data_IF_941739143811
#
_entry.id   IF_941739143811
#
_cell.length_a   1.000
_cell.length_b   1.000
_cell.length_c   1.000
_cell.angle_alpha   90.00
_cell.angle_beta   90.00
_cell.angle_gamma   90.00
#
_symmetry.space_group_name_H-M   'P 1'
#
loop_
_entity.id
_entity.type
_entity.pdbx_description
1 polymer ?
#
# COMPACT_ATOMS: atom_id res chain seq x y z
N UNK A 1 -12.86 20.09 -19.13
CA UNK A 1 -13.54 20.37 -18.04
C UNK A 1 -13.18 21.71 -17.26
N UNK A 2 -14.20 23.14 -17.18
CA UNK A 2 -14.60 24.23 -17.28
C UNK A 2 -13.59 24.38 -15.36
N UNK A 3 -12.96 25.08 -15.26
CA UNK A 3 -12.63 25.80 -13.82
C UNK A 3 -13.51 26.46 -13.76
N UNK A 4 -14.16 26.07 -12.05
CA UNK A 4 -14.82 27.43 -11.90
C UNK A 4 -14.32 28.19 -11.15
N UNK A 5 -14.31 29.33 -11.89
CA UNK A 5 -13.61 30.67 -10.86
C UNK A 5 -14.84 30.95 -9.95
N UNK A 6 -14.08 31.33 -9.21
CA UNK A 6 -15.41 32.70 -7.83
C UNK A 6 -15.07 33.56 -8.79
N UNK A 7 -16.56 34.56 -9.34
CA UNK A 7 -16.90 35.47 -10.00
C UNK A 7 -16.56 36.52 -9.22
N UNK A 8 -17.18 36.34 -7.56
CA UNK A 8 -16.87 37.56 -6.93
C UNK A 8 -15.04 37.48 -5.73
N UNK A 9 -15.49 38.56 -5.61
CA UNK A 9 -13.74 39.01 -4.77
C UNK A 9 -14.28 40.72 -3.85
N UNK A 10 -14.18 40.15 -2.51
CA UNK A 10 -14.56 41.70 -1.73
C UNK A 10 -15.89 42.33 -1.99
N UNK A 11 -16.87 42.07 -2.63
CA UNK A 11 -18.29 42.53 -3.21
C UNK A 11 -17.85 43.12 -4.34
N UNK A 12 -16.78 42.48 -5.45
CA UNK A 12 -16.83 42.93 -6.58
C UNK A 12 -16.71 42.07 -7.29
N UNK A 13 -16.97 42.31 -8.88
CA UNK A 13 -17.08 41.02 -9.79
C UNK A 13 -15.46 40.56 -10.22
N UNK A 14 -14.97 40.26 -10.75
CA UNK A 14 -13.24 39.69 -10.52
C UNK A 14 -13.25 40.37 -12.08
N UNK A 15 -13.83 39.74 -12.80
CA UNK A 15 -13.09 40.39 -14.43
C UNK A 15 -13.60 41.58 -14.80
N UNK A 16 -14.58 42.14 -14.24
CA UNK A 16 -14.96 43.68 -14.59
C UNK A 16 -14.83 45.14 -13.12
N UNK A 17 -14.10 44.19 -12.52
CA UNK A 17 -13.99 45.36 -10.86
C UNK A 17 -15.28 45.99 -10.73
N UNK A 18 -16.37 45.59 -11.43
CA UNK A 18 -17.36 47.08 -10.38
C UNK A 18 -18.06 46.08 -9.43
N UNK A 19 -18.62 47.02 -8.22
CA UNK A 19 -19.39 46.73 -7.41
C UNK A 19 -20.81 45.85 -7.53
N UNK A 20 -20.83 44.97 -7.43
CA UNK A 20 -22.17 44.02 -7.66
C UNK A 20 -23.58 44.50 -6.91
N UNK A 21 -24.30 44.78 -7.27
CA UNK A 21 -25.25 45.50 -6.68
C UNK A 21 -25.91 44.37 -5.13
N UNK A 22 -26.07 44.72 -4.04
CA UNK A 22 -26.72 43.75 -3.06
C UNK A 22 -27.89 43.55 -3.33
N UNK A 23 -27.80 41.94 -2.88
CA UNK A 23 -28.98 41.58 -2.98
C UNK A 23 -29.94 42.25 -2.05
N UNK A 24 -31.36 42.10 -2.44
CA UNK A 24 -32.52 42.35 -1.87
C UNK A 24 -32.57 41.37 -0.79
N UNK A 25 -32.78 41.98 0.86
CA UNK A 25 -33.00 41.61 2.28
C UNK A 25 -34.07 40.09 1.96
N UNK A 26 -35.00 39.76 1.49
CA UNK A 26 -35.89 38.69 1.10
C UNK A 26 -35.39 37.53 0.64
N UNK A 27 -34.05 37.65 0.08
CA UNK A 27 -33.11 36.45 -0.84
C UNK A 27 -31.78 36.46 0.11
N UNK A 28 -31.79 36.94 1.36
CA UNK A 28 -30.48 36.70 2.81
C UNK A 28 -30.95 34.98 3.02
N UNK A 29 -30.49 34.19 2.98
CA UNK A 29 -30.88 33.14 3.18
C UNK A 29 -29.97 32.89 4.16
N UNK A 30 -30.46 33.53 5.82
CA UNK A 30 -29.75 33.47 7.21
C UNK A 30 -29.33 31.91 6.93
N UNK A 31 -27.65 31.68 6.89
CA UNK A 31 -27.10 30.51 6.88
C UNK A 31 -26.90 30.03 8.55
N UNK A 32 -28.37 29.22 8.49
CA UNK A 32 -28.26 28.40 10.10
C UNK A 32 -27.12 27.19 9.43
N UNK A 33 -26.05 27.70 10.61
CA UNK A 33 -25.69 26.04 10.30
C UNK A 33 -26.83 25.14 11.49
N UNK A 34 -26.66 24.00 9.95
CA UNK A 34 -26.68 22.65 10.19
C UNK A 34 -25.78 21.92 11.11
N UNK A 35 -26.46 22.30 12.79
CA UNK A 35 -25.79 21.62 13.81
C UNK A 35 -25.53 20.26 13.77
N UNK A 36 -25.01 19.47 12.38
CA UNK A 36 -25.38 17.97 12.78
C UNK A 36 -24.79 17.64 13.77
N UNK A 37 -25.64 16.65 14.22
CA UNK A 37 -25.68 15.80 14.91
C UNK A 37 -24.27 15.06 14.87
N UNK A 38 -22.79 15.94 14.91
CA UNK A 38 -21.58 15.39 15.11
C UNK A 38 -21.47 14.01 15.44
N UNK A 39 -21.01 13.01 15.43
CA UNK A 39 -20.80 11.53 15.90
C UNK A 39 -19.69 12.20 16.90
N UNK A 40 -20.11 12.13 18.48
CA UNK A 40 -19.52 12.44 19.59
C UNK A 40 -18.25 12.48 19.80
N UNK A 41 -17.61 13.12 20.19
CA UNK A 41 -16.11 13.16 20.75
C UNK A 41 -15.31 11.68 20.11
N UNK A 42 -14.48 11.53 18.81
CA UNK A 42 -14.08 9.70 19.02
C UNK A 42 -12.71 10.09 19.38
N UNK A 43 -12.72 9.64 20.05
CA UNK A 43 -10.91 9.58 20.96
C UNK A 43 -9.79 9.28 19.78
N UNK A 44 -9.01 10.34 19.41
CA UNK A 44 -7.97 9.89 18.55
C UNK A 44 -7.06 8.76 19.20
N UNK A 45 -7.92 7.56 19.03
CA UNK A 45 -6.80 6.04 19.35
C UNK A 45 -5.43 6.61 18.73
N UNK A 46 -4.44 6.15 19.53
CA UNK A 46 -2.79 6.71 19.23
C UNK A 46 -3.04 5.44 17.63
N UNK A 47 -2.49 5.65 16.65
CA UNK A 47 -2.27 4.93 15.79
C UNK A 47 -1.28 4.42 15.65
N UNK A 48 -1.37 3.11 15.74
CA UNK A 48 -0.02 2.04 15.69
C UNK A 48 1.30 2.96 15.07
N UNK A 49 2.51 3.32 15.28
CA UNK A 49 3.43 3.89 14.10
C UNK A 49 3.95 2.55 13.36
N UNK A 50 3.92 2.79 11.62
CA UNK A 50 4.04 1.51 11.29
C UNK A 50 5.34 1.08 11.15
N UNK A 51 5.26 0.06 12.10
CA UNK A 51 6.44 -0.60 12.55
C UNK A 51 7.30 -1.66 11.62
N UNK A 52 6.68 -1.44 10.22
CA UNK A 52 7.74 -2.13 9.33
C UNK A 52 8.56 -0.83 8.62
N UNK A 53 9.64 -1.55 9.02
CA UNK A 53 11.30 -1.33 9.18
C UNK A 53 11.29 -1.42 7.40
N UNK A 54 11.42 -0.74 6.80
CA UNK A 54 11.80 -1.28 5.32
C UNK A 54 13.18 -1.45 5.24
N UNK A 55 13.79 -2.60 4.28
CA UNK A 55 15.06 -1.79 4.20
C UNK A 55 15.41 -0.75 3.07
N UNK A 56 16.53 -0.37 3.72
CA UNK A 56 17.24 0.42 2.79
C UNK A 56 18.26 0.17 1.76
N UNK A 57 17.92 -0.91 1.05
CA UNK A 57 18.87 -1.88 0.43
C UNK A 57 18.47 -1.50 -1.13
N UNK A 58 19.81 -1.21 -1.55
CA UNK A 58 19.50 -0.24 -2.97
C UNK A 58 20.14 -0.91 -4.00
N UNK A 59 20.27 -1.22 -5.47
CA UNK A 59 20.81 -1.49 -6.34
C UNK A 59 21.49 -2.59 -5.97
N UNK A 60 23.36 -3.07 -6.60
CA UNK A 60 23.72 -4.03 -6.35
C UNK A 60 23.49 -4.91 -4.85
N UNK A 61 23.64 -4.24 -3.87
CA UNK A 61 23.53 -4.33 -2.44
C UNK A 61 22.16 -5.28 -2.03
N UNK A 62 21.13 -5.15 -2.80
CA UNK A 62 20.12 -5.55 -2.77
C UNK A 62 20.20 -6.42 -3.03
N UNK A 63 20.69 -7.19 -4.38
CA UNK A 63 20.66 -8.29 -4.68
C UNK A 63 21.55 -9.53 -4.01
N UNK A 64 23.39 -8.65 -3.85
CA UNK A 64 23.97 -9.70 -2.76
C UNK A 64 23.33 -10.04 -1.35
N UNK A 65 22.11 -9.18 -1.28
CA UNK A 65 21.52 -9.52 0.57
C UNK A 65 20.44 -10.88 0.02
N UNK A 66 20.08 -10.84 -1.68
CA UNK A 66 18.85 -11.76 -1.92
C UNK A 66 19.47 -12.87 -1.85
N UNK A 67 20.75 -13.06 -2.66
CA UNK A 67 21.48 -14.51 -2.91
C UNK A 67 22.06 -14.88 -1.81
N UNK A 68 22.54 -13.92 -0.58
CA UNK A 68 22.51 -14.71 0.87
C UNK A 68 21.54 -15.11 1.42
N UNK A 69 20.53 -14.34 1.57
CA UNK A 69 19.05 -14.91 1.95
C UNK A 69 18.75 -16.39 0.77
N UNK A 70 19.31 -16.38 0.10
CA UNK A 70 18.34 -17.32 -1.12
C UNK A 70 19.02 -18.99 -0.30
N UNK A 71 20.90 -18.65 0.01
CA UNK A 71 21.52 -19.71 0.29
C UNK A 71 21.11 -20.29 1.47
N UNK A 72 20.74 -19.29 2.41
CA UNK A 72 20.41 -19.56 3.74
C UNK A 72 19.33 -19.92 3.36
N UNK A 73 18.20 -19.82 2.88
CA UNK A 73 16.69 -20.49 2.52
C UNK A 73 17.03 -22.29 1.72
N UNK A 74 18.08 -22.31 0.83
CA UNK A 74 17.93 -23.48 0.47
C UNK A 74 18.77 -24.58 1.47
N UNK A 75 19.76 -23.82 2.42
CA UNK A 75 20.38 -25.11 3.69
C UNK A 75 18.94 -25.36 4.63
N UNK A 76 18.35 -24.98 4.84
CA UNK A 76 16.40 -25.05 5.82
C UNK A 76 16.06 -26.47 4.66
N UNK A 77 16.03 -27.34 4.89
CA UNK A 77 15.10 -28.95 4.67
C UNK A 77 13.59 -28.08 5.02
N UNK A 78 12.79 -28.17 3.72
CA UNK A 78 11.18 -28.22 4.39
C UNK A 78 10.61 -29.45 5.23
N UNK A 79 9.71 -29.29 6.09
CA UNK A 79 9.51 -31.07 6.44
C UNK A 79 8.56 -31.34 5.23
N UNK A 80 8.90 -32.37 4.71
CA UNK A 80 8.11 -33.16 3.73
C UNK A 80 6.86 -33.60 4.46
N UNK A 81 5.75 -33.96 3.86
CA UNK A 81 4.40 -34.20 4.02
C UNK A 81 4.40 -35.17 2.86
N UNK A 82 3.37 -36.02 4.01
CA UNK A 82 2.72 -37.28 3.17
C UNK A 82 2.08 -36.60 1.98
N UNK A 83 1.49 -36.72 0.50
CA UNK A 83 1.04 -36.66 -0.15
C UNK A 83 0.11 -37.99 -0.49
N UNK A 84 -0.94 -38.01 0.08
CA UNK A 84 -2.11 -39.76 -0.08
C UNK A 84 -2.34 -39.76 -1.81
N UNK A 85 -2.64 -38.72 -2.34
CA UNK A 85 -2.79 -39.09 -3.73
C UNK A 85 -1.85 -39.60 -4.65
N UNK A 86 -0.59 -39.11 -4.68
CA UNK A 86 0.47 -39.56 -5.43
C UNK A 86 1.33 -40.54 -4.21
N UNK A 87 1.57 -40.80 -2.99
CA UNK A 87 1.74 -42.00 -2.52
C UNK A 87 2.89 -41.87 -2.03
N UNK A 88 3.58 -40.37 -2.30
CA UNK A 88 4.93 -40.04 -1.82
C UNK A 88 5.13 -38.95 -0.72
N UNK A 89 6.28 -38.55 -0.06
CA UNK A 89 6.58 -37.19 0.57
C UNK A 89 6.98 -36.36 -0.05
N UNK A 90 6.28 -35.32 -0.58
CA UNK A 90 6.05 -34.10 -0.97
C UNK A 90 7.03 -32.99 -0.39
N UNK A 91 8.28 -32.28 -0.68
CA UNK A 91 9.12 -31.31 0.25
C UNK A 91 8.11 -29.97 -0.52
N UNK A 92 7.45 -29.06 0.35
CA UNK A 92 6.93 -27.73 0.04
C UNK A 92 8.73 -27.41 -0.40
N UNK A 93 8.73 -27.13 -1.55
CA UNK A 93 9.75 -26.39 -2.25
C UNK A 93 9.83 -24.82 -2.40
N UNK A 94 8.94 -24.07 -2.01
CA UNK A 94 8.35 -23.00 -2.01
C UNK A 94 7.52 -22.19 -1.03
N UNK A 95 7.76 -22.59 0.47
CA UNK A 95 6.90 -22.20 1.21
C UNK A 95 8.47 -21.61 2.42
N UNK A 96 8.23 -20.46 2.43
CA UNK A 96 9.60 -19.43 3.18
C UNK A 96 8.83 -19.60 4.46
N UNK A 97 9.79 -20.09 5.47
CA UNK A 97 9.39 -20.76 6.56
C UNK A 97 9.04 -19.78 7.20
N UNK A 98 8.42 -19.40 8.71
CA UNK A 98 7.93 -18.11 9.54
C UNK A 98 8.93 -17.86 10.11
N UNK A 99 9.43 -18.63 10.78
CA UNK A 99 10.65 -18.76 11.80
C UNK A 99 11.90 -17.43 10.94
N UNK A 100 12.16 -18.07 9.31
CA UNK A 100 13.04 -17.25 8.77
C UNK A 100 12.64 -16.13 8.12
N UNK A 101 11.29 -16.05 7.64
CA UNK A 101 10.85 -14.34 7.42
C UNK A 101 10.65 -13.66 8.98
N UNK A 102 10.56 -14.34 9.78
CA UNK A 102 10.81 -12.92 11.41
C UNK A 102 12.04 -12.56 11.41
N UNK A 103 12.92 -13.21 11.16
CA UNK A 103 14.50 -13.19 11.37
C UNK A 103 15.37 -12.34 10.44
N UNK A 104 14.39 -12.34 9.02
CA UNK A 104 14.45 -11.50 7.90
C UNK A 104 13.53 -10.15 7.72
N UNK A 105 13.04 -9.92 8.50
CA UNK A 105 11.67 -9.20 8.33
C UNK A 105 12.22 -8.13 7.19
N UNK A 106 13.41 -7.28 7.61
CA UNK A 106 13.44 -5.94 7.24
C UNK A 106 13.53 -6.10 5.43
N UNK A 107 13.87 -7.36 4.82
CA UNK A 107 15.35 -7.58 3.63
C UNK A 107 13.71 -8.52 2.81
N UNK A 108 12.56 -9.57 3.72
CA UNK A 108 11.34 -10.07 2.91
C UNK A 108 10.74 -9.09 2.18
N UNK A 109 10.21 -8.00 2.30
CA UNK A 109 9.99 -7.12 0.80
C UNK A 109 10.47 -7.55 -0.23
N UNK A 110 11.80 -7.20 -0.37
CA UNK A 110 12.32 -7.37 -1.93
C UNK A 110 12.55 -8.62 -2.15
N UNK A 111 13.19 -9.79 -0.74
CA UNK A 111 13.42 -11.21 -1.08
C UNK A 111 12.31 -11.93 -1.37
N UNK A 112 10.47 -11.73 -1.20
CA UNK A 112 10.28 -12.33 -1.96
C UNK A 112 9.18 -12.05 -3.46
N UNK A 113 10.00 -11.02 -3.66
CA UNK A 113 9.94 -10.55 -5.40
C UNK A 113 11.17 -11.53 -6.00
N UNK A 114 12.25 -11.37 -5.33
CA UNK A 114 13.38 -12.40 -6.26
C UNK A 114 13.07 -13.45 -5.93
N UNK A 115 12.47 -14.21 -5.00
CA UNK A 115 12.51 -15.75 -4.77
C UNK A 115 11.08 -16.21 -5.50
N UNK A 116 10.10 -15.38 -5.84
CA UNK A 116 9.27 -16.04 -6.82
C UNK A 116 9.77 -15.63 -8.39
N UNK A 117 10.68 -14.81 -8.79
CA UNK A 117 11.15 -14.48 -10.17
C UNK A 117 12.34 -16.08 -10.36
N UNK A 118 12.52 -16.21 -8.98
CA UNK A 118 14.26 -16.84 -9.33
C UNK A 118 13.25 -18.52 -9.73
N UNK A 119 12.93 -18.30 -8.46
CA UNK A 119 12.01 -20.00 -8.47
C UNK A 119 10.56 -20.23 -9.17
N UNK A 120 9.95 -19.12 -9.70
CA UNK A 120 9.44 -18.69 -10.89
C UNK A 120 9.70 -19.54 -12.11
N UNK A 121 10.82 -19.11 -12.51
CA UNK A 121 11.34 -19.34 -13.53
C UNK A 121 11.74 -20.72 -13.29
N UNK A 122 12.51 -21.93 -12.40
CA UNK A 122 12.11 -23.20 -12.34
C UNK A 122 10.76 -23.82 -12.25
N UNK A 123 9.08 -22.77 -12.63
CA UNK A 123 8.11 -23.43 -12.47
C UNK A 123 7.49 -23.39 -13.83
N UNK A 124 8.12 -22.38 -14.96
CA UNK A 124 7.35 -22.45 -16.22
C UNK A 124 6.11 -21.91 -16.18
N UNK A 125 5.64 -20.70 -15.05
CA UNK A 125 4.70 -19.83 -15.02
C UNK A 125 4.55 -19.02 -15.83
N UNK A 126 3.68 -19.05 -16.84
CA UNK A 126 3.59 -17.96 -18.00
C UNK A 126 3.09 -17.38 -17.44
N UNK A 127 3.84 -15.29 -18.53
CA UNK A 127 3.52 -14.03 -17.29
C UNK A 127 2.58 -13.68 -17.45
N UNK A 128 1.76 -13.23 -16.16
CA UNK A 128 0.65 -12.64 -15.67
C UNK A 128 0.20 -11.82 -16.72
N UNK A 129 0.01 -11.80 -18.14
CA UNK A 129 -0.43 -10.05 -18.64
C UNK A 129 -1.51 -9.93 -17.70
N UNK A 130 -1.26 -8.43 -17.04
CA UNK A 130 -2.53 -7.58 -16.88
C UNK A 130 -3.03 -6.84 -18.21
N UNK A 131 -4.03 -7.32 -18.83
CA UNK A 131 -4.55 -6.56 -19.35
C UNK A 131 -5.33 -5.50 -19.36
#
# INVERSE_FOLDING_TARGET
MARHNKRIHNGKDRHTGRKLPKRSKHDETVKTRSVGTGRGFIPIKPQPRPTTVRCNCSGEDKDKVNERLFTELEKIVPPATWNELTGTWERKVLVIPRFFARKHKAHMHHFRTFARERMGAHLGQKPNTRR
#
